data_IF_818729747339
#
_entry.id   IF_818729747339
#
_cell.length_a   1.000
_cell.length_b   1.000
_cell.length_c   1.000
_cell.angle_alpha   90.00
_cell.angle_beta   90.00
_cell.angle_gamma   90.00
#
_symmetry.space_group_name_H-M   'P 1'
#
loop_
_entity.id
_entity.type
_entity.pdbx_description
1 polymer ?
#
# COMPACT_ATOMS: atom_id res chain seq x y z
N UNK A 1 -18.48 13.65 2.79
CA UNK A 1 -17.96 11.94 1.78
C UNK A 1 -17.02 11.26 1.98
N UNK A 2 -17.24 10.30 2.37
CA UNK A 2 -16.09 9.19 2.63
C UNK A 2 -16.01 8.63 1.39
N UNK A 3 -14.74 8.68 1.09
CA UNK A 3 -13.73 7.88 0.30
C UNK A 3 -12.81 7.53 0.04
N UNK A 4 -12.07 6.52 -0.52
CA UNK A 4 -10.84 6.70 -0.98
C UNK A 4 -9.81 7.48 -1.78
N UNK A 5 -9.21 8.44 -1.44
CA UNK A 5 -8.15 8.79 -2.38
C UNK A 5 -6.65 9.37 -1.93
N UNK A 6 -6.10 9.57 -3.59
CA UNK A 6 -4.52 9.66 -3.32
C UNK A 6 -4.70 11.03 -4.17
N UNK A 7 -3.04 11.38 -3.84
CA UNK A 7 -2.69 12.91 -4.33
C UNK A 7 -1.45 13.22 -4.02
N UNK A 8 -1.24 14.16 -4.01
CA UNK A 8 0.12 14.68 -3.98
C UNK A 8 -0.17 16.77 -3.94
N UNK A 9 0.90 16.79 -2.78
CA UNK A 9 1.12 18.08 -2.85
C UNK A 9 2.71 18.99 -2.56
N UNK A 10 2.63 20.08 -3.86
CA UNK A 10 3.93 20.94 -3.59
C UNK A 10 4.80 21.36 -2.21
N UNK A 11 5.61 20.89 -1.79
CA UNK A 11 6.48 21.63 -0.68
C UNK A 11 7.85 21.95 -1.00
N UNK A 12 8.17 22.63 0.22
CA UNK A 12 9.49 23.69 -0.63
C UNK A 12 10.48 21.95 -0.77
N UNK A 13 11.58 22.34 -1.88
CA UNK A 13 11.86 21.02 -2.30
C UNK A 13 11.35 19.79 -3.18
N UNK A 14 10.48 20.10 -3.85
CA UNK A 14 9.32 18.74 -4.13
C UNK A 14 7.85 18.80 -3.86
N UNK A 15 7.60 17.10 -3.86
CA UNK A 15 6.00 17.15 -3.56
C UNK A 15 5.87 15.72 -2.29
N UNK A 16 4.77 16.20 -1.60
CA UNK A 16 4.76 15.05 -1.01
C UNK A 16 3.46 13.86 -1.56
N UNK A 17 3.81 12.85 -1.44
CA UNK A 17 2.20 11.75 -1.25
C UNK A 17 1.20 11.87 -0.17
N UNK A 18 0.37 11.81 -0.73
CA UNK A 18 -0.70 11.62 0.26
C UNK A 18 -2.10 10.54 0.03
N UNK A 19 -2.52 9.85 1.13
CA UNK A 19 -3.74 9.05 0.53
C UNK A 19 -4.33 9.63 1.44
N UNK A 20 -6.20 9.21 1.27
CA UNK A 20 -7.06 9.04 2.25
C UNK A 20 -7.96 8.20 2.65
N UNK A 21 -8.31 7.36 4.00
CA UNK A 21 -8.95 6.32 4.29
C UNK A 21 -10.23 6.95 4.82
N UNK A 22 -11.02 6.06 4.21
CA UNK A 22 -12.84 6.43 3.84
C UNK A 22 -12.91 6.09 5.59
N UNK A 23 -12.68 5.99 6.72
CA UNK A 23 -13.28 6.16 8.28
C UNK A 23 -12.28 7.26 8.68
N UNK A 24 -11.37 8.42 7.75
CA UNK A 24 -10.47 9.54 8.45
C UNK A 24 -10.97 10.72 7.85
N UNK A 25 -11.10 11.76 8.59
CA UNK A 25 -11.32 12.91 8.39
C UNK A 25 -10.29 13.65 7.67
N UNK A 26 -9.01 13.42 7.73
CA UNK A 26 -7.50 13.82 7.60
C UNK A 26 -7.24 13.11 6.57
N UNK A 27 -6.07 13.77 5.73
CA UNK A 27 -5.11 12.88 4.62
C UNK A 27 -3.89 12.18 5.32
N UNK A 28 -3.56 11.32 5.29
CA UNK A 28 -2.38 10.64 5.10
C UNK A 28 -1.16 10.90 4.49
N UNK A 29 0.05 11.41 5.05
CA UNK A 29 1.32 11.90 4.25
C UNK A 29 2.09 10.52 4.52
N UNK A 30 2.36 10.58 3.39
CA UNK A 30 3.38 8.97 2.77
C UNK A 30 4.66 9.21 3.71
N UNK A 31 4.90 8.46 4.63
CA UNK A 31 6.13 8.23 5.43
C UNK A 31 7.38 7.33 5.36
N UNK A 32 8.54 7.35 4.98
CA UNK A 32 9.54 6.39 4.99
C UNK A 32 9.18 5.46 6.23
N UNK A 33 10.70 4.60 6.53
CA UNK A 33 10.62 3.75 7.39
C UNK A 33 10.73 4.19 8.82
N UNK A 34 11.74 5.72 8.97
CA UNK A 34 11.62 5.95 10.42
C UNK A 34 10.55 6.68 10.49
N UNK A 35 9.45 7.01 10.33
CA UNK A 35 7.87 8.17 9.96
C UNK A 35 8.45 9.11 9.34
N UNK A 36 9.26 9.51 8.93
CA UNK A 36 9.23 10.71 8.78
C UNK A 36 8.93 11.02 6.85
N UNK A 37 8.15 12.07 6.80
CA UNK A 37 7.75 12.63 5.45
C UNK A 37 8.80 12.51 4.50
N UNK A 38 8.25 11.47 3.19
CA UNK A 38 9.12 11.47 2.14
C UNK A 38 8.85 13.00 1.01
N UNK A 39 10.02 13.49 0.76
CA UNK A 39 10.01 14.43 -0.33
C UNK A 39 10.13 13.83 -1.51
N UNK A 40 9.09 13.73 -2.44
CA UNK A 40 9.48 13.13 -3.99
C UNK A 40 10.17 14.38 -4.78
N UNK A 41 11.06 14.17 -5.51
CA UNK A 41 11.36 15.23 -7.15
C UNK A 41 10.19 15.94 -7.76
N UNK A 42 9.48 14.93 -8.12
CA UNK A 42 7.76 15.06 -9.27
C UNK A 42 7.09 14.73 -8.76
N UNK A 43 5.78 15.10 -9.07
CA UNK A 43 4.53 15.30 -8.44
C UNK A 43 3.73 13.70 -9.03
N UNK A 44 4.17 12.89 -10.53
CA UNK A 44 4.21 11.73 -10.53
C UNK A 44 4.78 10.67 -9.68
N UNK A 45 5.94 10.93 -9.03
CA UNK A 45 6.26 10.05 -7.85
C UNK A 45 6.12 10.08 -6.57
N UNK A 46 5.84 11.01 -6.26
CA UNK A 46 4.70 11.43 -4.66
C UNK A 46 3.18 10.82 -5.05
N UNK A 47 2.74 11.01 -6.36
CA UNK A 47 1.27 10.35 -6.47
C UNK A 47 1.05 9.02 -6.41
N UNK A 48 2.56 8.10 -7.12
CA UNK A 48 2.59 6.59 -7.55
C UNK A 48 2.86 6.33 -5.76
N UNK A 49 3.84 6.95 -5.32
CA UNK A 49 3.79 5.97 -3.92
C UNK A 49 2.93 6.84 -3.02
N UNK A 50 2.04 7.40 -3.23
CA UNK A 50 0.72 7.47 -2.36
C UNK A 50 -0.30 6.14 -2.90
N UNK A 51 -0.18 6.15 -4.09
CA UNK A 51 -1.39 4.79 -4.48
C UNK A 51 -0.41 3.79 -4.18
N UNK A 52 1.09 2.99 -3.96
CA UNK A 52 1.41 1.82 -3.17
C UNK A 52 1.22 1.98 -1.71
N UNK A 53 1.10 3.07 -1.16
CA UNK A 53 1.15 3.35 0.20
C UNK A 53 -0.40 3.17 0.76
N UNK A 54 -1.20 3.77 0.07
CA UNK A 54 -3.20 3.04 -0.11
C UNK A 54 -3.08 1.67 -0.43
N UNK A 55 -2.36 0.99 -1.22
CA UNK A 55 -2.51 -0.39 -1.48
C UNK A 55 -2.22 -1.19 -0.23
N UNK A 56 -0.93 -1.13 0.06
CA UNK A 56 -0.38 -1.71 1.48
C UNK A 56 -1.45 -1.51 2.37
N UNK A 57 -1.80 -0.16 2.49
CA UNK A 57 -3.30 -0.01 3.63
C UNK A 57 -4.35 -1.40 3.30
N UNK A 58 -4.96 -1.31 2.04
CA UNK A 58 -5.80 -1.75 2.01
C UNK A 58 -5.45 -3.59 1.81
N UNK A 59 -4.20 -3.96 1.73
CA UNK A 59 -4.21 -5.40 1.76
C UNK A 59 -3.50 -5.94 3.42
N UNK A 60 -3.02 -4.80 4.00
CA UNK A 60 -2.43 -4.92 5.55
C UNK A 60 -3.32 -5.00 6.55
N UNK A 61 -4.89 -3.93 5.98
CA UNK A 61 -5.91 -3.64 7.21
C UNK A 61 -7.04 -4.32 6.86
N UNK A 62 -7.75 -4.26 5.16
CA UNK A 62 -8.73 -5.68 4.95
C UNK A 62 -8.46 -6.65 5.08
N UNK A 63 -8.23 -7.82 5.67
CA UNK A 63 -8.34 -9.02 5.79
C UNK A 63 -9.71 -9.26 5.40
N UNK A 64 -9.62 -10.35 4.83
CA UNK A 64 -11.20 -11.33 4.32
C UNK A 64 -11.54 -12.12 5.95
N UNK A 65 -11.05 -12.04 6.52
CA UNK A 65 -11.09 -13.18 7.60
C UNK A 65 -9.95 -13.25 8.53
N UNK A 66 -9.09 -12.51 9.10
CA UNK A 66 -8.02 -12.40 9.60
C UNK A 66 -6.90 -13.55 9.65
N UNK A 67 -6.92 -14.18 8.49
CA UNK A 67 -5.79 -14.90 7.83
C UNK A 67 -4.74 -14.09 6.77
N UNK A 68 -3.43 -13.77 6.76
CA UNK A 68 -2.51 -13.98 5.69
C UNK A 68 -3.01 -15.40 5.10
N UNK A 69 -2.51 -15.32 3.60
CA UNK A 69 -2.36 -16.52 3.10
C UNK A 69 -1.28 -16.63 2.55
N UNK A 70 -0.65 -17.80 3.23
CA UNK A 70 0.56 -18.89 3.39
C UNK A 70 0.08 -19.88 3.05
N UNK A 71 -1.05 -20.43 3.98
CA UNK A 71 -1.78 -21.83 3.80
C UNK A 71 -2.07 -22.43 2.48
N UNK A 72 -2.67 -21.54 2.04
CA UNK A 72 -3.57 -21.85 0.28
C UNK A 72 -1.94 -22.04 -0.74
N UNK A 73 -1.42 -21.03 0.11
CA UNK A 73 -0.01 -21.59 -1.11
C UNK A 73 0.73 -22.29 -0.68
N UNK A 74 1.36 -23.02 0.17
CA UNK A 74 1.74 -24.00 0.66
C UNK A 74 1.37 -25.28 0.15
N UNK A 75 -0.56 -25.52 0.59
CA UNK A 75 -0.87 -26.81 0.11
C UNK A 75 -1.33 -26.62 -1.71
N UNK A 76 -0.96 -25.53 -2.37
CA UNK A 76 -1.36 -25.50 -3.84
C UNK A 76 0.55 -25.72 -4.35
N UNK A 77 1.28 -25.28 -3.37
CA UNK A 77 2.38 -25.73 -4.21
C UNK A 77 2.83 -27.24 -3.61
N UNK A 78 2.18 -27.91 -2.78
CA UNK A 78 2.46 -29.38 -2.44
C UNK A 78 1.94 -30.06 -3.49
N UNK A 79 0.33 -29.58 -4.14
CA UNK A 79 0.40 -30.19 -4.99
C UNK A 79 0.99 -30.15 -6.37
N UNK A 80 1.25 -29.14 -7.07
CA UNK A 80 2.42 -29.07 -8.23
C UNK A 80 3.64 -29.87 -7.95
N UNK A 81 4.42 -29.83 -6.80
CA UNK A 81 5.28 -30.50 -6.49
C UNK A 81 5.12 -32.57 -6.81
N UNK A 82 4.01 -33.19 -7.05
CA UNK A 82 4.41 -34.16 -7.19
C UNK A 82 3.78 -34.96 -8.12
N UNK A 83 4.10 -33.75 -9.56
CA UNK A 83 3.97 -34.18 -11.03
C UNK A 83 5.72 -34.18 -11.03
N UNK A 84 6.23 -33.57 -10.21
CA UNK A 84 7.69 -33.73 -11.30
C UNK A 84 9.25 -34.93 -10.41
N UNK A 85 8.15 -35.84 -9.81
CA UNK A 85 9.62 -37.21 -9.55
C UNK A 85 7.99 -38.12 -10.09
N UNK A 86 9.35 -38.35 -11.03
CA UNK A 86 9.34 -39.89 -11.69
C UNK A 86 8.16 -40.76 -11.87
#
# INVERSE_FOLDING_TARGET
MNQFAIGSMPVPGGFLGWFRKVHRADNEIVKGEKGLPIVFPTRAEAKAAAGDAMVAYINGSFVRSGEIIPAAKIEAERHFKKEKAA
#
